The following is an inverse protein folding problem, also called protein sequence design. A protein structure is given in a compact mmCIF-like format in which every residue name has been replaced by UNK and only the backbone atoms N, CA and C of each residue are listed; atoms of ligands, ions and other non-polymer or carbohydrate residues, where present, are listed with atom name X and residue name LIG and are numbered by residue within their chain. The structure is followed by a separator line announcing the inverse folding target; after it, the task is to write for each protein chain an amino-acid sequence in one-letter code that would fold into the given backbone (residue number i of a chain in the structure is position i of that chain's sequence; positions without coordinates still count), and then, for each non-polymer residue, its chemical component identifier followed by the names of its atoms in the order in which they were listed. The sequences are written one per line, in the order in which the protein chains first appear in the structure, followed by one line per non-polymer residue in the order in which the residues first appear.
data_IF_935630928769
#
_entry.id   IF_935630928769
#
_cell.length_a   1.000
_cell.length_b   1.000
_cell.length_c   1.000
_cell.angle_alpha   90.00
_cell.angle_beta   90.00
_cell.angle_gamma   90.00
#
_symmetry.space_group_name_H-M   'P 1'
#
loop_
_entity.id
_entity.type
_entity.pdbx_description
1 polymer ?
#
# COMPACT_ATOMS: atom_id res chain seq x y z
N UNK A 1 -41.59 -51.92 -35.89
CA UNK A 1 -42.57 -50.75 -35.48
C UNK A 1 -41.83 -50.05 -34.48
N UNK A 2 -41.52 -49.30 -34.70
CA UNK A 2 -40.65 -48.34 -33.54
C UNK A 2 -40.98 -47.03 -32.81
N UNK A 3 -41.66 -47.63 -31.17
CA UNK A 3 -42.03 -45.90 -30.80
C UNK A 3 -40.88 -45.32 -30.67
N UNK A 4 -40.51 -44.11 -30.72
CA UNK A 4 -39.53 -42.97 -30.30
C UNK A 4 -39.87 -42.52 -29.39
N UNK A 5 -39.21 -42.61 -28.15
CA UNK A 5 -39.52 -41.83 -27.02
C UNK A 5 -39.12 -40.78 -26.58
N UNK A 6 -40.00 -39.54 -27.06
CA UNK A 6 -39.92 -38.68 -27.07
C UNK A 6 -39.68 -37.64 -25.84
N UNK A 7 -37.98 -37.39 -25.01
CA UNK A 7 -37.61 -36.74 -23.99
C UNK A 7 -37.99 -35.08 -24.04
N UNK A 8 -38.91 -35.15 -23.26
CA UNK A 8 -39.54 -33.94 -22.59
C UNK A 8 -38.26 -32.88 -22.58
N UNK A 9 -37.94 -32.11 -23.64
CA UNK A 9 -37.19 -30.74 -23.12
C UNK A 9 -37.98 -30.02 -22.21
N UNK A 10 -37.59 -29.93 -20.88
CA UNK A 10 -37.43 -28.74 -20.27
C UNK A 10 -37.09 -27.67 -20.46
N UNK A 11 -37.91 -26.48 -20.55
CA UNK A 11 -37.52 -25.19 -20.66
C UNK A 11 -37.15 -24.33 -19.64
N UNK A 12 -36.49 -23.49 -19.21
CA UNK A 12 -36.13 -22.81 -18.08
C UNK A 12 -37.49 -21.55 -17.99
N UNK A 13 -38.05 -21.68 -16.81
CA UNK A 13 -39.52 -20.41 -16.93
C UNK A 13 -38.97 -19.38 -16.05
N UNK A 14 -39.84 -17.71 -16.85
CA UNK A 14 -39.20 -16.67 -16.56
C UNK A 14 -39.25 -16.44 -15.08
N UNK A 15 -40.05 -17.01 -14.39
CA UNK A 15 -40.32 -16.80 -13.12
C UNK A 15 -39.19 -17.48 -12.23
N UNK A 16 -38.17 -18.51 -12.61
CA UNK A 16 -37.00 -19.15 -12.12
C UNK A 16 -35.84 -18.37 -12.26
N UNK A 17 -35.78 -17.43 -13.18
CA UNK A 17 -34.92 -16.78 -13.76
C UNK A 17 -35.10 -15.17 -12.83
N UNK A 18 -36.20 -14.84 -12.65
CA UNK A 18 -36.59 -13.54 -11.44
C UNK A 18 -36.34 -13.59 -10.46
N UNK A 19 -36.75 -14.86 -9.87
CA UNK A 19 -36.43 -15.42 -8.52
C UNK A 19 -34.58 -15.31 -8.51
N UNK A 20 -34.15 -15.98 -9.35
CA UNK A 20 -32.12 -15.78 -9.07
C UNK A 20 -31.69 -14.47 -9.25
N UNK A 21 -32.27 -13.61 -10.02
CA UNK A 21 -31.65 -12.29 -10.12
C UNK A 21 -32.01 -11.37 -9.17
N UNK A 22 -33.06 -11.53 -8.27
CA UNK A 22 -33.61 -10.83 -7.22
C UNK A 22 -32.62 -11.69 -5.87
N UNK A 23 -32.71 -12.45 -5.58
CA UNK A 23 -31.90 -13.12 -4.78
C UNK A 23 -30.34 -12.52 -4.88
N UNK A 24 -29.83 -12.38 -5.94
CA UNK A 24 -28.59 -11.97 -6.21
C UNK A 24 -28.30 -10.71 -6.30
N UNK A 25 -29.61 -10.28 -6.48
CA UNK A 25 -29.55 -8.70 -6.02
C UNK A 25 -29.70 -8.15 -4.34
N UNK A 26 -30.58 -8.71 -3.94
CA UNK A 26 -30.16 -8.40 -2.07
C UNK A 26 -28.91 -9.01 -1.64
N UNK A 27 -28.00 -10.39 -2.37
CA UNK A 27 -26.83 -10.57 -1.87
C UNK A 27 -26.12 -9.29 -1.90
N UNK A 28 -26.11 -8.52 -2.95
CA UNK A 28 -25.25 -7.93 -3.65
C UNK A 28 -25.42 -6.50 -3.16
N UNK A 29 -26.31 -6.42 -2.70
CA UNK A 29 -26.67 -5.03 -1.92
C UNK A 29 -26.06 -5.05 -0.53
N UNK A 30 -26.27 -6.05 0.13
CA UNK A 30 -25.30 -6.00 1.64
C UNK A 30 -24.16 -6.70 1.48
N UNK A 31 -23.61 -6.82 0.67
CA UNK A 31 -21.72 -7.78 0.39
C UNK A 31 -21.14 -6.32 0.08
N UNK A 32 -21.72 -5.68 -1.29
CA UNK A 32 -20.76 -4.83 -1.58
C UNK A 32 -20.23 -3.87 -0.37
N UNK A 33 -21.19 -3.22 -0.05
CA UNK A 33 -20.99 -1.94 0.91
C UNK A 33 -19.79 -2.30 2.06
N UNK A 34 -20.44 -3.90 2.71
CA UNK A 34 -19.32 -4.51 3.44
C UNK A 34 -18.20 -4.94 3.10
N UNK A 35 -17.87 -4.98 1.85
CA UNK A 35 -16.47 -5.73 1.48
C UNK A 35 -15.86 -4.32 0.97
N UNK A 36 -16.13 -2.98 0.35
CA UNK A 36 -15.71 -2.29 0.53
C UNK A 36 -14.73 -1.38 1.78
N UNK A 37 -16.34 -1.30 2.70
CA UNK A 37 -15.47 -1.00 3.88
C UNK A 37 -14.44 -2.02 5.02
N UNK A 38 -14.51 -3.02 4.38
CA UNK A 38 -13.35 -4.06 5.19
C UNK A 38 -12.01 -3.76 4.12
N UNK A 39 -12.26 -3.76 2.84
CA UNK A 39 -10.81 -3.38 1.77
C UNK A 39 -10.43 -1.86 2.28
N UNK A 40 -10.77 -1.09 2.69
CA UNK A 40 -10.38 0.49 3.70
C UNK A 40 -9.97 0.08 4.69
N UNK A 41 -10.05 -0.63 5.66
CA UNK A 41 -9.91 -0.92 7.32
C UNK A 41 -8.48 -1.80 6.97
N UNK A 42 -8.86 -2.56 5.79
CA UNK A 42 -7.36 -3.32 5.78
C UNK A 42 -5.96 -2.66 5.26
N UNK A 43 -6.44 -1.74 4.24
CA UNK A 43 -5.58 -0.86 3.15
C UNK A 43 -5.44 -0.04 4.89
N UNK A 44 -6.24 0.63 5.80
CA UNK A 44 -5.34 2.03 6.93
C UNK A 44 -4.49 1.16 7.69
N UNK A 45 -5.09 -0.37 8.23
CA UNK A 45 -4.09 -0.90 8.77
C UNK A 45 -2.47 -1.52 8.39
N UNK A 46 -2.63 -1.48 7.30
CA UNK A 46 -1.39 -1.73 6.29
C UNK A 46 -0.30 -0.38 6.05
N UNK A 47 -1.31 0.63 6.44
CA UNK A 47 -0.59 2.05 5.99
C UNK A 47 0.51 2.70 7.42
N UNK A 48 -0.40 2.22 8.57
CA UNK A 48 -0.06 2.31 9.96
C UNK A 48 1.42 0.89 9.70
N UNK A 49 0.91 0.14 9.48
CA UNK A 49 2.67 -1.18 9.94
C UNK A 49 3.51 -0.57 8.82
N UNK A 50 3.09 -0.12 7.92
CA UNK A 50 4.40 0.28 6.82
C UNK A 50 4.79 1.53 7.30
N UNK A 51 4.23 2.81 7.62
CA UNK A 51 4.80 3.93 8.23
C UNK A 51 6.26 3.46 9.42
N UNK A 52 5.46 2.55 10.84
CA UNK A 52 6.05 1.72 11.60
C UNK A 52 7.55 1.38 11.15
N UNK A 53 7.26 0.61 10.16
CA UNK A 53 8.33 0.19 9.55
C UNK A 53 9.08 1.02 8.74
N UNK A 54 9.05 1.78 8.20
CA UNK A 54 9.82 3.20 7.59
C UNK A 54 9.98 3.96 8.60
N UNK A 55 9.27 4.66 9.64
CA UNK A 55 9.82 5.10 10.68
C UNK A 55 11.08 4.26 11.56
N UNK A 56 10.77 3.26 11.90
CA UNK A 56 11.59 2.48 12.71
C UNK A 56 13.12 2.23 11.92
N UNK A 57 13.08 2.34 10.77
CA UNK A 57 13.67 1.69 10.12
C UNK A 57 15.03 3.68 9.31
N UNK A 58 14.18 4.45 9.85
CA UNK A 58 15.05 6.15 9.80
C UNK A 58 15.85 6.31 10.92
N UNK A 59 14.87 5.45 12.23
CA UNK A 59 15.51 5.83 13.81
C UNK A 59 16.74 4.47 13.59
N UNK A 60 16.96 3.70 13.68
CA UNK A 60 18.29 2.64 12.95
C UNK A 60 19.14 3.17 12.33
N UNK A 61 19.18 3.48 11.45
CA UNK A 61 19.95 4.60 10.38
C UNK A 61 20.68 5.80 11.32
N UNK A 62 19.33 6.73 11.43
CA UNK A 62 19.89 7.58 12.67
C UNK A 62 20.94 6.97 13.46
N UNK A 63 20.67 6.05 14.37
CA UNK A 63 21.46 5.67 15.80
C UNK A 63 23.20 5.29 14.90
N UNK A 64 22.93 4.67 13.76
CA UNK A 64 24.28 4.29 13.34
C UNK A 64 24.61 4.85 12.25
N UNK A 65 24.49 6.43 12.40
CA UNK A 65 25.25 7.22 11.36
C UNK A 65 25.40 8.34 12.17
N UNK A 66 25.50 8.49 13.52
CA UNK A 66 26.19 9.55 14.63
C UNK A 66 24.98 10.42 14.28
N UNK A 67 23.28 10.55 14.76
CA UNK A 67 22.99 11.15 14.62
C UNK A 67 22.44 12.18 12.94
N UNK A 68 22.97 11.42 11.78
CA UNK A 68 22.70 12.17 10.45
C UNK A 68 21.79 11.09 10.28
N UNK A 69 20.51 12.23 9.31
CA UNK A 69 19.34 11.28 9.27
C UNK A 69 19.67 11.25 7.43
N UNK A 70 18.68 10.23 6.70
CA UNK A 70 18.51 10.27 5.39
C UNK A 70 18.67 10.81 4.45
N UNK A 71 19.55 11.16 3.40
CA UNK A 71 18.89 12.50 2.32
C UNK A 71 17.59 11.82 1.53
N UNK A 72 16.73 12.61 1.25
CA UNK A 72 16.01 12.22 -0.29
C UNK A 72 16.33 12.04 -1.36
N UNK A 73 17.28 12.10 -1.40
CA UNK A 73 18.41 12.02 -3.02
C UNK A 73 18.81 10.09 -2.80
N UNK A 74 19.39 10.07 -1.73
CA UNK A 74 20.00 8.58 -1.47
C UNK A 74 19.04 8.19 -0.54
N UNK A 75 17.94 8.00 -0.32
CA UNK A 75 16.86 7.60 0.86
C UNK A 75 17.02 5.96 -0.01
N UNK A 76 16.13 5.83 -0.83
CA UNK A 76 15.99 4.34 -1.44
C UNK A 76 17.38 3.85 -1.26
N UNK A 77 18.49 4.16 -1.78
CA UNK A 77 19.99 3.10 -1.65
C UNK A 77 20.50 2.83 0.06
N UNK A 78 20.05 4.08 0.75
CA UNK A 78 20.54 3.92 2.49
C UNK A 78 20.10 3.11 2.80
N UNK A 79 18.55 3.10 2.60
CA UNK A 79 17.36 2.17 3.13
C UNK A 79 17.88 0.75 3.11
N UNK A 80 17.91 0.34 1.43
CA UNK A 80 17.63 -0.99 0.50
C UNK A 80 19.34 -1.51 1.02
N UNK A 81 20.08 -0.70 1.00
CA UNK A 81 21.74 -1.47 0.98
C UNK A 81 22.19 -1.05 1.80
N UNK A 82 23.55 -1.49 1.75
CA UNK A 82 24.91 -1.54 2.93
C UNK A 82 25.31 0.28 2.90
N UNK A 83 25.58 0.86 3.67
CA UNK A 83 26.13 1.93 3.73
C UNK A 83 27.35 2.27 5.03
N UNK A 84 28.35 3.52 4.22
CA UNK A 84 29.24 3.54 5.22
C UNK A 84 28.69 4.94 6.07
N UNK A 85 29.63 5.27 7.39
CA UNK A 85 29.72 6.45 8.40
C UNK A 85 28.66 7.67 7.70
N UNK A 86 29.19 7.54 6.22
CA UNK A 86 29.01 9.15 5.57
C UNK A 86 27.30 9.37 5.08
N UNK A 87 27.11 7.36 5.11
CA UNK A 87 25.61 7.32 4.31
C UNK A 87 25.96 7.11 2.88
N UNK A 88 27.12 6.67 2.42
CA UNK A 88 27.61 6.28 1.42
C UNK A 88 26.95 5.01 0.61
N UNK A 89 26.27 4.59 0.18
CA UNK A 89 25.61 3.63 -0.27
C UNK A 89 26.32 2.68 -1.07
N UNK A 90 26.17 1.07 -0.84
CA UNK A 90 26.71 0.29 -1.83
C UNK A 90 25.36 -1.12 -1.51
N UNK A 91 25.36 -1.49 -2.52
CA UNK A 91 25.07 -3.25 -2.88
C UNK A 91 25.75 -3.97 -2.74
N UNK A 92 27.39 -3.89 -2.16
CA UNK A 92 27.67 -5.29 -1.37
C UNK A 92 28.46 -4.93 0.35
N UNK A 93 28.08 -5.61 0.74
CA UNK A 93 28.71 -5.36 2.32
C UNK A 93 30.44 -5.76 2.45
N UNK A 94 31.20 -4.86 3.40
CA UNK A 94 32.42 -4.91 3.13
C UNK A 94 32.85 -4.37 4.90
N UNK A 95 34.23 -3.67 5.22
CA UNK A 95 34.51 -3.53 5.93
C UNK A 95 34.65 -2.19 6.12
N UNK A 96 34.12 -1.17 4.72
CA UNK A 96 33.82 0.14 4.54
C UNK A 96 31.85 0.15 4.36
N UNK A 97 31.36 -0.91 4.12
CA UNK A 97 30.18 -0.81 4.16
C UNK A 97 29.38 -1.76 5.04
N UNK A 98 29.37 -1.14 6.66
CA UNK A 98 29.06 -2.52 8.00
C UNK A 98 27.74 -2.09 7.93
N UNK A 99 26.87 -0.96 7.56
CA UNK A 99 25.83 -0.37 8.28
C UNK A 99 24.28 -0.85 7.41
N UNK A 100 23.18 -1.07 8.16
CA UNK A 100 22.25 -1.36 7.26
C UNK A 100 22.28 -2.86 6.39
N UNK A 101 21.59 -2.84 5.41
CA UNK A 101 20.29 -2.53 5.01
C UNK A 101 19.02 -2.61 6.17
N UNK A 102 18.67 -1.41 5.78
CA UNK A 102 17.45 -1.17 7.33
C UNK A 102 16.15 -1.56 6.64
N UNK A 103 15.76 -1.63 5.54
CA UNK A 103 14.98 -2.33 4.51
C UNK A 103 15.04 -3.23 3.59
N UNK A 104 14.23 -4.12 3.33
CA UNK A 104 14.50 -5.09 2.18
C UNK A 104 13.69 -4.36 1.05
N UNK A 105 12.67 -3.44 0.80
CA UNK A 105 12.18 -2.73 0.02
C UNK A 105 11.23 -1.58 0.54
N UNK A 106 10.97 -0.49 -0.26
CA UNK A 106 9.77 0.29 -0.03
C UNK A 106 8.70 0.00 -0.05
N UNK A 107 7.80 -0.17 0.89
CA UNK A 107 6.62 -0.51 0.59
C UNK A 107 5.53 0.05 0.04
N UNK A 108 4.76 0.21 -0.91
CA UNK A 108 4.07 0.62 -1.88
C UNK A 108 2.38 1.40 -0.79
N UNK A 109 2.60 2.55 -1.37
CA UNK A 109 1.52 3.00 -0.37
C UNK A 109 -0.19 2.44 -0.87
N UNK A 110 -0.60 1.82 0.40
CA UNK A 110 -1.59 1.26 0.56
C UNK A 110 -2.88 1.87 0.46
N UNK A 111 -3.17 2.98 0.64
CA UNK A 111 -4.26 3.83 1.04
C UNK A 111 -4.51 3.96 -0.24
N UNK A 112 -5.85 4.84 -0.53
CA UNK A 112 -6.25 5.83 -1.66
C UNK A 112 -5.34 6.90 -2.01
N UNK A 113 -5.41 7.34 -3.34
CA UNK A 113 -4.38 8.49 -3.40
C UNK A 113 -5.42 9.57 -3.96
N UNK A 114 -5.03 10.85 -4.10
CA UNK A 114 -5.45 11.82 -5.22
C UNK A 114 -5.71 11.57 -6.37
N UNK A 115 -5.90 12.08 -6.91
CA UNK A 115 -6.05 12.47 -8.39
C UNK A 115 -4.53 12.50 -9.64
N UNK A 116 -3.74 12.18 -10.14
CA UNK A 116 -2.53 12.41 -10.50
C UNK A 116 -1.74 11.14 -9.69
N UNK A 117 -1.50 10.78 -8.91
CA UNK A 117 -0.81 10.12 -7.73
C UNK A 117 -0.97 8.36 -8.51
N UNK A 118 -0.22 7.56 -8.37
CA UNK A 118 -0.37 6.35 -8.64
C UNK A 118 -0.60 5.23 -7.47
N UNK A 119 -1.91 4.30 -7.41
CA UNK A 119 -2.07 3.94 -6.14
C UNK A 119 -1.53 2.87 -5.36
N UNK A 120 -0.27 2.58 -5.92
CA UNK A 120 0.46 1.31 -5.81
C UNK A 120 2.24 2.08 -5.45
N UNK A 121 2.03 3.97 -5.77
CA UNK A 121 3.57 4.38 -5.78
C UNK A 121 3.69 3.95 -4.46
N UNK A 122 5.83 3.77 -4.50
CA UNK A 122 6.59 3.54 -3.21
C UNK A 122 7.52 4.36 -3.19
N UNK A 123 7.84 5.78 -4.48
CA UNK A 123 9.04 6.43 -4.62
C UNK A 123 8.57 7.50 -2.98
N UNK A 124 9.77 7.71 -2.54
CA UNK A 124 9.69 8.84 -1.24
C UNK A 124 10.72 10.03 -2.11
N UNK A 125 10.11 11.27 -1.67
CA UNK A 125 10.80 12.51 -2.21
C UNK A 125 10.13 13.35 -0.76
N UNK A 126 10.22 14.55 -1.27
CA UNK A 126 10.52 15.84 -0.15
C UNK A 126 8.94 16.40 -1.18
N UNK A 127 8.66 16.27 -1.79
CA UNK A 127 7.35 16.86 -2.75
C UNK A 127 6.40 16.22 -3.43
N UNK A 128 5.37 16.30 -3.27
CA UNK A 128 4.05 15.11 -3.96
C UNK A 128 4.95 14.97 -5.47
N UNK A 129 4.52 14.01 -5.96
CA UNK A 129 4.61 13.55 -7.52
C UNK A 129 4.03 11.99 -7.52
N UNK A 130 4.00 11.79 -9.21
CA UNK A 130 2.68 10.26 -9.72
C UNK A 130 3.18 9.51 -8.84
N UNK A 131 4.78 9.28 -8.97
CA UNK A 131 5.37 8.13 -8.80
C UNK A 131 5.56 8.06 -6.73
N UNK A 132 5.44 9.06 -6.18
CA UNK A 132 5.38 9.40 -4.83
C UNK A 132 4.46 8.94 -4.04
N UNK A 133 5.28 7.95 -3.28
CA UNK A 133 3.93 7.39 -2.25
C UNK A 133 4.37 7.95 -0.99
N UNK A 134 5.42 8.52 -0.50
CA UNK A 134 5.72 8.56 0.84
C UNK A 134 6.51 10.32 0.51
N UNK A 135 6.39 11.29 1.77
CA UNK A 135 6.93 12.34 1.84
C UNK A 135 7.48 12.31 3.18
N UNK A 136 9.16 12.71 2.56
CA UNK A 136 9.70 12.63 3.52
C UNK A 136 10.29 13.96 3.75
N UNK A 137 10.81 14.34 4.97
CA UNK A 137 11.14 15.64 5.20
C UNK A 137 12.75 15.46 6.18
N UNK A 138 13.95 15.79 5.51
CA UNK A 138 15.51 15.21 5.42
C UNK A 138 15.83 16.22 7.07
N UNK A 139 14.97 17.24 7.01
CA UNK A 139 15.39 17.91 8.21
C UNK A 139 14.68 17.81 9.58
N UNK A 140 14.01 16.49 9.62
CA UNK A 140 12.97 16.37 11.02
C UNK A 140 13.14 14.39 10.99
N UNK A 141 13.51 14.19 10.07
CA UNK A 141 13.40 12.59 10.03
C UNK A 141 11.98 11.92 9.46
N UNK A 142 10.95 13.28 9.44
CA UNK A 142 9.93 12.51 9.52
C UNK A 142 8.94 12.08 8.16
N UNK A 143 8.63 10.99 7.87
CA UNK A 143 7.90 10.39 6.62
C UNK A 143 6.32 10.32 6.96
N UNK A 144 5.80 10.25 5.91
CA UNK A 144 4.41 10.84 5.76
C UNK A 144 3.32 10.17 5.08
N UNK A 145 2.67 9.64 4.50
CA UNK A 145 1.64 9.21 3.55
C UNK A 145 1.21 10.67 1.97
N UNK A 146 1.69 10.12 1.02
CA UNK A 146 1.36 10.96 -0.08
C UNK A 146 -0.26 11.03 -0.52
N UNK A 147 -0.74 11.75 0.27
CA UNK A 147 -2.15 11.15 0.31
C UNK A 147 -3.11 11.91 1.01
N UNK A 148 -3.70 13.51 0.73
CA UNK A 148 -4.37 13.72 1.24
C UNK A 148 -6.18 13.38 1.59
N UNK A 149 -6.27 12.13 1.04
CA UNK A 149 -7.37 11.45 1.67
C UNK A 149 -7.75 11.15 2.95
N UNK A 150 -8.98 11.79 3.67
CA UNK A 150 -9.69 11.46 4.99
C UNK A 150 -9.51 10.13 5.17
N UNK A 151 -9.15 9.42 6.45
CA UNK A 151 -9.34 8.02 6.59
C UNK A 151 -10.33 7.64 7.51
N UNK A 152 -11.28 6.69 7.93
CA UNK A 152 -11.87 6.14 8.82
C UNK A 152 -11.81 7.18 10.15
N UNK A 153 -10.95 7.49 10.43
CA UNK A 153 -10.54 8.03 11.64
C UNK A 153 -11.23 9.78 11.72
N UNK A 154 -11.37 10.14 10.32
CA UNK A 154 -12.20 11.72 9.72
C UNK A 154 -10.37 12.70 10.22
N UNK A 155 -9.38 12.08 10.05
CA UNK A 155 -8.17 12.45 9.77
C UNK A 155 -7.37 12.29 8.45
N UNK A 156 -6.55 12.85 7.49
CA UNK A 156 -6.25 12.70 6.26
C UNK A 156 -4.84 12.20 6.66
N UNK A 157 -5.10 10.89 5.56
CA UNK A 157 -3.46 10.19 5.40
C UNK A 157 -2.43 10.62 5.94
N UNK A 158 -1.94 11.81 5.63
CA UNK A 158 -1.16 12.57 5.32
C UNK A 158 -0.61 12.86 7.02
N UNK A 159 -1.57 13.28 8.08
CA UNK A 159 -1.24 13.31 9.06
C UNK A 159 -1.06 12.31 9.80
N UNK A 160 -1.13 10.98 9.60
CA UNK A 160 -0.41 9.87 10.64
C UNK A 160 0.84 9.81 10.61
#
# INVERSE_FOLDING_TARGET
MVRGTQTLRRGFSLIELVIVIVIIGIIAAIAIPRMSRGAEGAAESSLRANLAVLRNAIDLYDNEHEGTLPTVASFVAQMTTFTDLAGTANATSSNVYLYGPYLREIPPLPVKVPSGVNPKANGVAASSAATVGWIYTESTGVIRANSSIVGSNGTAYNTW
#
